data_IF_762952701770
#
_entry.id   IF_762952701770
#
_cell.length_a   1.000
_cell.length_b   1.000
_cell.length_c   1.000
_cell.angle_alpha   90.00
_cell.angle_beta   90.00
_cell.angle_gamma   90.00
#
_symmetry.space_group_name_H-M   'P 1'
#
loop_
_entity.id
_entity.type
_entity.pdbx_description
1 polymer ?
#
# COMPACT_ATOMS: atom_id res chain seq x y z
N UNK A 1 -26.29 -18.51 -0.19
CA UNK A 1 -25.64 -19.23 1.28
C UNK A 1 -24.08 -18.81 1.48
N UNK A 2 -23.20 -18.44 -0.03
CA UNK A 2 -21.72 -17.92 0.36
C UNK A 2 -22.05 -16.50 0.08
N UNK A 3 -22.60 -15.89 -0.76
CA UNK A 3 -22.84 -14.47 -0.62
C UNK A 3 -23.70 -14.29 1.06
N UNK A 4 -24.44 -15.01 1.19
CA UNK A 4 -24.91 -14.00 2.36
C UNK A 4 -24.21 -13.91 3.86
N UNK A 5 -23.19 -15.16 3.69
CA UNK A 5 -22.43 -15.17 4.42
C UNK A 5 -21.18 -14.06 4.79
N UNK A 6 -20.91 -13.87 3.26
CA UNK A 6 -20.02 -12.47 2.87
C UNK A 6 -20.53 -11.51 3.66
N UNK A 7 -21.96 -11.18 3.39
CA UNK A 7 -22.61 -9.86 3.63
C UNK A 7 -22.59 -9.81 4.59
N UNK A 8 -23.22 -10.58 5.43
CA UNK A 8 -23.00 -10.51 7.51
C UNK A 8 -21.96 -10.07 8.14
N UNK A 9 -20.82 -10.82 7.28
CA UNK A 9 -19.11 -10.45 7.47
C UNK A 9 -19.10 -9.34 7.54
N UNK A 10 -19.16 -8.66 6.43
CA UNK A 10 -18.76 -7.24 5.58
C UNK A 10 -19.53 -6.52 6.32
N UNK A 11 -20.76 -6.21 6.79
CA UNK A 11 -21.57 -5.22 7.78
C UNK A 11 -20.67 -5.58 8.74
N UNK A 12 -20.49 -6.29 9.83
CA UNK A 12 -20.01 -6.65 11.26
C UNK A 12 -18.76 -5.74 11.14
N UNK A 13 -18.12 -6.18 10.24
CA UNK A 13 -16.64 -5.69 10.01
C UNK A 13 -16.48 -4.57 9.78
N UNK A 14 -17.55 -3.51 8.81
CA UNK A 14 -17.17 -1.67 8.39
C UNK A 14 -18.19 -1.14 9.98
N UNK A 15 -18.42 -1.92 10.83
CA UNK A 15 -19.20 -1.39 11.95
C UNK A 15 -17.93 -1.40 13.15
N UNK A 16 -16.52 -1.55 12.79
CA UNK A 16 -15.71 -2.38 13.62
C UNK A 16 -15.03 -0.95 13.67
N UNK A 17 -14.31 -0.24 14.63
CA UNK A 17 -13.35 0.90 14.55
C UNK A 17 -12.05 0.56 13.98
N UNK A 18 -11.69 -0.30 14.11
CA UNK A 18 -10.17 -1.16 14.31
C UNK A 18 -9.99 -1.29 12.46
N UNK A 19 -11.28 -1.96 12.17
CA UNK A 19 -11.54 -2.67 10.44
C UNK A 19 -11.22 -0.99 9.98
N UNK A 20 -12.13 -0.09 10.03
CA UNK A 20 -12.55 0.98 9.52
C UNK A 20 -11.24 1.79 9.96
N UNK A 21 -10.83 2.07 10.65
CA UNK A 21 -9.73 3.06 10.36
C UNK A 21 -8.65 2.31 9.46
N UNK A 22 -8.35 1.05 9.96
CA UNK A 22 -6.91 1.04 9.17
C UNK A 22 -7.03 0.74 7.23
N UNK A 23 -8.57 0.23 7.25
CA UNK A 23 -9.03 0.29 5.61
C UNK A 23 -8.80 2.00 5.26
N UNK A 24 -9.70 3.14 6.10
CA UNK A 24 -8.94 4.29 5.55
C UNK A 24 -7.83 4.82 5.79
N UNK A 25 -6.86 4.59 6.83
CA UNK A 25 -5.60 5.23 7.06
C UNK A 25 -5.26 4.63 5.78
N UNK A 26 -4.92 3.24 5.16
CA UNK A 26 -4.24 2.79 4.22
C UNK A 26 -5.01 3.27 2.99
N UNK A 27 -6.21 3.74 2.88
CA UNK A 27 -6.28 4.17 1.20
C UNK A 27 -5.52 5.37 1.74
N UNK A 28 -5.61 6.52 2.91
CA UNK A 28 -5.14 8.01 2.75
C UNK A 28 -3.24 7.67 2.01
N UNK A 29 -3.02 7.00 2.70
CA UNK A 29 -1.30 7.07 2.22
C UNK A 29 -1.27 6.30 1.26
N UNK A 30 -1.79 5.20 0.26
CA UNK A 30 -1.84 4.84 -0.34
C UNK A 30 -2.33 6.46 -1.50
N UNK A 31 -3.00 7.10 -1.39
CA UNK A 31 -3.58 8.42 -2.35
C UNK A 31 -2.67 9.52 -2.37
N UNK A 32 -1.73 9.39 -0.92
CA UNK A 32 -0.63 10.70 -0.82
C UNK A 32 0.34 9.49 -1.61
N UNK A 33 0.78 8.53 -1.07
CA UNK A 33 1.95 7.90 -2.44
C UNK A 33 1.74 8.69 -3.90
N UNK A 34 0.21 8.62 -4.30
CA UNK A 34 0.04 8.72 -5.97
C UNK A 34 0.35 10.39 -6.00
N UNK A 35 0.16 11.07 -4.66
CA UNK A 35 -0.21 12.79 -5.15
C UNK A 35 1.62 13.07 -5.16
N UNK A 36 1.80 12.42 -4.22
CA UNK A 36 3.49 12.66 -3.90
C UNK A 36 4.12 12.40 -4.77
N UNK A 37 4.49 10.68 -5.57
CA UNK A 37 4.35 11.02 -6.75
C UNK A 37 4.30 11.96 -7.52
N UNK A 38 2.99 11.84 -8.27
CA UNK A 38 2.84 13.05 -9.20
C UNK A 38 3.37 14.38 -8.87
N UNK A 39 3.56 14.90 -7.74
CA UNK A 39 4.02 16.01 -7.65
C UNK A 39 5.56 16.29 -7.66
N UNK A 40 6.14 15.01 -7.43
CA UNK A 40 7.75 14.95 -7.05
C UNK A 40 8.16 14.66 -8.54
N UNK A 41 7.17 14.13 -9.60
CA UNK A 41 7.77 13.49 -10.88
C UNK A 41 8.07 14.92 -11.76
N UNK A 42 7.73 16.11 -11.64
CA UNK A 42 7.82 17.02 -12.16
C UNK A 42 9.62 17.80 -12.55
N UNK A 43 10.13 17.07 -10.90
CA UNK A 43 11.63 17.48 -11.44
C UNK A 43 12.61 16.56 -11.93
N UNK A 44 12.01 15.30 -12.07
CA UNK A 44 13.11 14.23 -12.44
C UNK A 44 12.98 14.25 -13.61
N UNK A 45 14.34 13.50 -13.93
CA UNK A 45 14.47 13.37 -15.40
C UNK A 45 13.98 12.02 -16.02
N UNK A 46 13.91 12.06 -17.36
CA UNK A 46 13.30 10.81 -18.04
C UNK A 46 13.72 9.75 -17.54
N UNK A 47 15.23 9.33 -16.96
CA UNK A 47 15.48 7.99 -16.75
C UNK A 47 15.87 8.65 -15.24
N UNK A 48 16.20 7.52 -14.39
CA UNK A 48 16.39 7.86 -13.55
C UNK A 48 17.33 6.06 -12.85
N UNK A 49 18.28 6.47 -11.21
CA UNK A 49 18.44 5.67 -10.91
C UNK A 49 17.30 5.06 -10.22
N UNK A 50 17.35 3.56 -10.25
CA UNK A 50 16.32 2.85 -9.25
C UNK A 50 16.42 1.97 -8.63
N UNK A 51 17.92 1.34 -8.85
CA UNK A 51 18.51 0.50 -7.54
C UNK A 51 20.10 0.87 -7.58
N UNK A 52 20.27 0.45 -5.91
CA UNK A 52 21.43 0.39 -6.00
C UNK A 52 21.81 -0.45 -5.17
N UNK A 53 23.48 -0.78 -5.30
CA UNK A 53 24.21 -1.76 -4.81
C UNK A 53 24.96 -1.62 -4.07
N UNK A 54 25.32 -1.66 -2.83
CA UNK A 54 26.69 -1.63 -1.88
C UNK A 54 28.13 -1.81 -2.65
N UNK A 55 27.92 -2.32 -3.25
CA UNK A 55 29.59 -2.73 -4.36
C UNK A 55 29.73 -1.97 -5.62
N UNK A 56 28.82 -1.98 -6.10
CA UNK A 56 29.07 -0.88 -7.80
C UNK A 56 28.01 0.35 -7.19
N UNK A 57 27.31 0.96 -6.55
CA UNK A 57 26.23 2.34 -6.77
C UNK A 57 25.29 1.82 -7.42
N UNK A 58 24.57 2.69 -8.29
CA UNK A 58 23.77 2.37 -9.25
C UNK A 58 23.77 1.28 -10.46
N UNK A 59 23.39 0.39 -9.93
CA UNK A 59 22.90 -0.70 -10.89
C UNK A 59 21.82 -1.10 -11.71
N UNK A 60 20.87 -0.08 -11.61
CA UNK A 60 19.44 -0.55 -12.48
C UNK A 60 19.19 1.16 -12.85
N UNK A 61 19.32 1.56 -14.53
CA UNK A 61 18.08 2.96 -14.51
C UNK A 61 16.78 2.26 -15.29
N UNK A 62 16.31 3.32 -15.08
CA UNK A 62 14.81 3.36 -15.57
C UNK A 62 14.40 4.60 -15.69
N UNK A 63 13.24 4.35 -16.89
CA UNK A 63 11.80 5.61 -16.55
C UNK A 63 11.30 5.33 -15.23
N UNK A 64 11.35 7.22 -15.12
CA UNK A 64 10.64 7.46 -13.42
C UNK A 64 9.37 7.04 -13.60
N UNK A 65 8.63 6.68 -14.34
CA UNK A 65 7.24 6.22 -14.19
C UNK A 65 7.05 4.81 -13.74
N UNK A 66 8.05 3.78 -13.97
CA UNK A 66 7.99 2.68 -13.12
C UNK A 66 7.98 2.72 -11.69
N UNK A 67 8.03 4.00 -10.88
CA UNK A 67 7.60 4.42 -9.44
C UNK A 67 6.04 4.09 -9.56
N UNK A 68 5.33 4.59 -10.38
CA UNK A 68 4.28 4.48 -9.86
C UNK A 68 3.55 2.48 -10.16
N UNK A 69 4.52 1.97 -9.55
CA UNK A 69 4.15 0.32 -9.68
C UNK A 69 4.05 0.35 -7.76
N UNK A 70 4.50 1.50 -7.24
CA UNK A 70 4.65 1.87 -5.63
C UNK A 70 3.05 1.68 -4.89
N UNK A 71 2.70 2.99 -5.49
CA UNK A 71 0.90 3.13 -5.42
C UNK A 71 0.03 2.18 -5.92
N UNK A 72 0.66 1.46 -6.99
CA UNK A 72 -0.07 0.18 -7.74
C UNK A 72 -0.19 -0.94 -6.79
N UNK A 73 0.66 -1.46 -6.70
CA UNK A 73 1.20 -2.20 -5.63
C UNK A 73 0.94 -2.21 -4.18
N UNK A 74 0.49 -0.80 -3.58
CA UNK A 74 -0.23 -0.85 -1.96
C UNK A 74 -1.48 -0.95 -2.70
N UNK A 75 -2.30 -0.62 -3.66
CA UNK A 75 -4.10 -0.83 -4.08
C UNK A 75 -3.78 -2.42 -4.34
N UNK A 76 -3.34 -3.28 -4.51
CA UNK A 76 -3.20 -4.34 -4.59
C UNK A 76 -3.03 -5.21 -3.25
N UNK A 77 -2.00 -4.92 -2.36
CA UNK A 77 -1.59 -4.96 -1.16
C UNK A 77 -3.11 -4.75 -0.16
N UNK A 78 -3.61 -3.57 -0.61
CA UNK A 78 -5.00 -3.33 0.30
C UNK A 78 -6.07 -4.30 -0.07
N UNK A 79 -6.05 -4.25 -1.48
CA UNK A 79 -7.30 -5.15 -1.83
C UNK A 79 -7.26 -6.63 -1.10
N UNK A 80 -6.17 -6.93 -1.24
CA UNK A 80 -5.89 -8.41 -1.07
C UNK A 80 -5.72 -8.34 0.44
N UNK A 81 -5.54 -8.01 1.22
CA UNK A 81 -5.34 -8.08 2.74
C UNK A 81 -6.62 -7.62 3.56
N UNK A 82 -7.15 -6.65 2.59
CA UNK A 82 -8.87 -6.34 3.24
C UNK A 82 -9.65 -7.49 2.77
N UNK A 83 -9.13 -7.98 1.84
CA UNK A 83 -10.84 -8.94 1.43
C UNK A 83 -10.34 -10.48 2.45
N UNK A 84 -9.19 -10.58 2.45
CA UNK A 84 -8.65 -11.76 3.62
C UNK A 84 -9.12 -11.50 5.22
N UNK A 85 -9.22 -9.65 5.88
CA UNK A 85 -9.61 -9.59 7.04
C UNK A 85 -11.32 -9.36 7.08
N UNK A 86 -11.85 -9.30 5.74
CA UNK A 86 -13.05 -9.34 5.80
C UNK A 86 -13.54 -11.30 5.67
N UNK A 87 -12.68 -12.08 4.87
CA UNK A 87 -13.14 -13.95 5.02
C UNK A 87 -12.89 -14.21 6.51
N UNK A 88 -11.71 -13.60 6.66
CA UNK A 88 -11.75 -14.26 8.44
C UNK A 88 -12.14 -13.72 9.87
N UNK A 89 -12.82 -12.25 9.26
CA UNK A 89 -13.79 -11.57 10.30
C UNK A 89 -14.76 -12.39 11.29
N UNK A 90 -15.26 -13.14 10.42
CA UNK A 90 -16.60 -13.95 11.46
C UNK A 90 -15.58 -14.63 12.39
N UNK A 91 -15.25 -15.34 11.74
CA UNK A 91 -14.48 -17.11 12.56
C UNK A 91 -13.47 -16.70 13.14
N UNK A 92 -12.46 -15.35 13.10
CA UNK A 92 -11.19 -15.22 13.68
C UNK A 92 -11.04 -13.89 13.69
N UNK A 93 -12.08 -13.29 14.47
CA UNK A 93 -11.37 -11.50 14.52
C UNK A 93 -9.93 -10.91 14.86
N UNK A 94 -9.20 -11.92 15.70
CA UNK A 94 -8.10 -11.48 15.91
C UNK A 94 -7.02 -11.54 14.59
N UNK A 95 -7.09 -12.28 13.84
CA UNK A 95 -6.26 -12.73 12.60
C UNK A 95 -6.59 -11.23 11.49
N UNK A 96 -7.95 -11.04 12.01
CA UNK A 96 -8.57 -9.79 10.83
C UNK A 96 -7.69 -8.59 11.09
N UNK A 97 -8.21 -8.05 12.46
CA UNK A 97 -7.30 -7.09 13.10
C UNK A 97 -5.68 -7.65 12.85
N UNK A 98 -4.89 -8.43 13.06
CA UNK A 98 -3.49 -8.69 12.64
C UNK A 98 -3.61 -8.13 11.24
N UNK A 99 -4.65 -8.70 10.37
CA UNK A 99 -4.17 -8.73 8.70
C UNK A 99 -4.79 -7.00 8.31
N UNK A 100 -5.35 -6.25 9.29
CA UNK A 100 -5.51 -4.77 9.25
C UNK A 100 -4.37 -4.32 9.46
N UNK A 101 -3.57 -4.75 10.41
CA UNK A 101 -2.43 -4.10 10.91
C UNK A 101 -1.54 -4.43 10.30
N UNK A 102 -1.08 -5.38 9.53
CA UNK A 102 -0.10 -5.52 8.57
C UNK A 102 -0.23 -4.92 7.63
N UNK A 103 -1.26 -4.36 6.90
CA UNK A 103 -1.67 -3.28 5.86
C UNK A 103 -1.42 -2.40 6.28
N UNK A 104 -1.77 -1.55 7.10
CA UNK A 104 -1.40 -0.48 7.56
C UNK A 104 0.06 -0.47 7.57
N UNK A 105 1.18 -1.02 8.22
CA UNK A 105 2.52 -1.43 8.38
C UNK A 105 3.23 -1.23 6.49
N UNK A 106 2.08 -2.05 5.92
CA UNK A 106 2.82 -2.39 4.20
C UNK A 106 2.64 -0.87 3.57
N UNK A 107 1.44 0.13 4.19
CA UNK A 107 1.51 1.32 3.14
C UNK A 107 2.12 2.03 3.88
N UNK A 108 2.82 2.19 5.12
CA UNK A 108 3.74 3.02 5.84
C UNK A 108 5.30 2.78 5.01
N UNK A 109 5.64 1.21 4.51
CA UNK A 109 6.84 0.72 4.29
C UNK A 109 6.60 1.03 2.55
N UNK A 110 6.04 1.24 2.22
CA UNK A 110 5.75 1.53 0.66
C UNK A 110 6.12 3.25 0.81
N UNK A 111 5.13 3.88 1.45
CA UNK A 111 5.46 5.47 1.42
C UNK A 111 6.92 5.88 1.60
N UNK A 112 7.33 5.23 2.62
CA UNK A 112 9.33 5.60 3.34
C UNK A 112 10.19 5.07 1.81
N UNK A 113 9.65 3.98 1.17
CA UNK A 113 10.43 3.55 0.52
C UNK A 113 10.71 4.33 -0.92
N UNK A 114 9.07 4.79 -1.17
CA UNK A 114 9.05 5.68 -2.02
C UNK A 114 9.68 7.29 -1.85
N UNK A 115 10.01 7.70 -0.86
CA UNK A 115 9.97 8.59 -0.51
C UNK A 115 11.97 8.83 -0.24
N UNK A 116 11.84 7.84 -0.19
CA UNK A 116 13.89 7.47 -0.28
C UNK A 116 14.18 7.64 -1.52
N UNK A 117 13.37 7.13 -2.00
CA UNK A 117 13.97 6.60 -3.94
C UNK A 117 13.73 8.23 -4.64
N UNK A 118 12.46 9.33 -4.08
CA UNK A 118 12.63 10.18 -4.82
C UNK A 118 13.50 11.20 -4.38
N UNK A 119 13.88 11.39 -2.90
CA UNK A 119 14.68 11.84 -2.31
C UNK A 119 16.26 12.19 -2.82
N UNK A 120 16.87 11.10 -3.32
CA UNK A 120 17.87 10.39 -3.74
C UNK A 120 17.94 11.01 -5.21
N UNK A 121 16.76 11.02 -6.32
CA UNK A 121 16.43 11.63 -7.52
C UNK A 121 16.14 12.84 -7.63
N UNK A 122 16.32 13.94 -6.89
CA UNK A 122 15.88 14.86 -7.23
C UNK A 122 16.77 15.60 -6.69
#
# INVERSE_FOLDING_TARGET
MILDFFQEASEKAFKDKLIKFGLVFSLLVNILLWIFLAWQSQKLSAVIPLHYNIYYGIDFFGPWYYLFLFPGLGLGILALNFLLALMTYANYKILSYFLMASLVAMQIFLFLSLAAVLTINI
#
